data_IF_225798511270
#
_entry.id   IF_225798511270
#
_cell.length_a   1.000
_cell.length_b   1.000
_cell.length_c   1.000
_cell.angle_alpha   90.00
_cell.angle_beta   90.00
_cell.angle_gamma   90.00
#
_symmetry.space_group_name_H-M   'P 1'
#
loop_
_entity.id
_entity.type
_entity.pdbx_description
1 polymer ?
#
# COMPACT_ATOMS: atom_id res chain seq x y z
N UNK A 1 21.30 15.89 7.96
CA UNK A 1 19.82 15.47 7.71
C UNK A 1 19.90 13.95 6.07
N UNK A 2 19.20 13.20 6.77
CA UNK A 2 18.98 11.71 5.55
C UNK A 2 18.23 12.62 4.60
N UNK A 3 18.24 12.30 3.30
CA UNK A 3 17.58 13.29 2.20
C UNK A 3 16.67 11.83 2.15
N UNK A 4 15.29 12.51 2.68
CA UNK A 4 13.90 11.78 2.47
C UNK A 4 14.46 11.51 0.85
N UNK A 5 13.90 9.94 0.66
CA UNK A 5 13.49 10.17 -0.59
C UNK A 5 12.09 10.91 -1.69
N UNK A 6 11.73 11.35 -0.48
CA UNK A 6 10.21 11.87 -1.02
C UNK A 6 10.37 13.43 -1.09
N UNK A 7 10.23 14.08 -2.27
CA UNK A 7 10.60 15.46 -2.58
C UNK A 7 9.35 16.55 -2.27
N UNK A 8 8.23 16.26 -2.05
CA UNK A 8 7.02 16.81 -1.89
C UNK A 8 6.20 15.95 -0.33
N UNK A 9 6.05 17.04 0.00
CA UNK A 9 4.82 16.48 1.43
C UNK A 9 2.89 16.45 0.76
N UNK A 10 2.97 14.99 0.93
CA UNK A 10 1.57 14.88 0.44
C UNK A 10 0.77 14.32 1.47
N UNK A 11 -0.71 15.16 1.51
CA UNK A 11 -1.41 14.74 2.15
C UNK A 11 -2.32 13.62 1.95
N UNK A 12 -3.08 12.91 2.11
CA UNK A 12 -4.26 11.61 1.65
C UNK A 12 -5.68 12.50 1.87
N UNK A 13 -5.75 12.24 0.80
CA UNK A 13 -7.16 12.88 -0.19
C UNK A 13 -8.62 11.72 -0.89
N UNK A 14 -8.62 11.07 0.05
CA UNK A 14 -9.77 10.01 -0.22
C UNK A 14 -10.94 11.07 -0.87
N UNK A 15 -11.44 11.60 -0.50
CA UNK A 15 -12.61 12.42 -1.38
C UNK A 15 -12.53 12.47 -2.98
N UNK A 16 -11.23 13.65 -2.50
CA UNK A 16 -10.82 14.10 -4.32
C UNK A 16 -10.56 12.45 -5.37
N UNK A 17 -9.99 11.26 -4.16
CA UNK A 17 -9.67 10.28 -5.34
C UNK A 17 -11.10 10.28 -5.62
N UNK A 18 -12.19 9.67 -4.76
CA UNK A 18 -13.47 9.72 -4.96
C UNK A 18 -14.04 10.14 -6.12
N UNK A 19 -14.19 11.24 -6.20
CA UNK A 19 -14.48 12.56 -7.17
C UNK A 19 -13.97 12.22 -8.32
N UNK A 20 -12.99 12.27 -8.38
CA UNK A 20 -11.93 11.50 -9.55
C UNK A 20 -12.39 10.80 -10.31
N UNK A 21 -12.34 9.54 -10.17
CA UNK A 21 -12.77 8.16 -10.23
C UNK A 21 -14.48 8.42 -10.80
N UNK A 22 -15.55 9.28 -10.13
CA UNK A 22 -16.76 9.16 -10.61
C UNK A 22 -16.81 10.91 -11.57
N UNK A 23 -15.77 10.65 -12.15
CA UNK A 23 -15.53 12.20 -13.19
C UNK A 23 -16.43 13.53 -12.33
N UNK A 24 -16.19 13.76 -11.24
CA UNK A 24 -17.05 15.20 -10.65
C UNK A 24 -15.46 16.38 -10.92
N UNK A 25 -15.46 17.18 -11.66
CA UNK A 25 -14.81 18.13 -12.24
C UNK A 25 -13.39 17.94 -12.51
N UNK A 26 -12.85 18.72 -11.92
CA UNK A 26 -11.40 18.76 -12.18
C UNK A 26 -10.47 18.54 -10.70
N UNK A 27 -9.74 17.09 -10.50
CA UNK A 27 -9.09 17.14 -9.63
C UNK A 27 -7.96 18.45 -9.31
N UNK A 28 -7.42 18.85 -7.74
CA UNK A 28 -6.87 19.60 -7.76
C UNK A 28 -5.63 19.35 -8.38
N UNK A 29 -5.07 17.54 -7.76
CA UNK A 29 -3.84 17.01 -8.12
C UNK A 29 -4.26 15.57 -8.77
N UNK A 30 -2.85 15.04 -9.65
CA UNK A 30 -2.74 13.63 -9.15
C UNK A 30 -2.85 12.84 -7.55
N UNK A 31 -3.87 11.90 -8.02
CA UNK A 31 -4.14 11.24 -6.54
C UNK A 31 -3.18 9.81 -6.99
N UNK A 32 -3.08 9.21 -5.61
CA UNK A 32 -2.14 8.09 -5.48
C UNK A 32 -2.52 7.33 -4.66
N UNK A 33 -2.74 5.91 -6.08
CA UNK A 33 -3.54 4.71 -6.16
C UNK A 33 -2.81 3.81 -6.53
N UNK A 34 -2.45 2.27 -6.20
CA UNK A 34 -2.28 1.32 -6.75
C UNK A 34 -2.98 0.33 -6.97
N UNK A 35 -2.62 -0.69 -7.75
CA UNK A 35 -3.83 -1.96 -7.15
C UNK A 35 -3.19 -3.09 -6.19
N UNK A 36 -2.12 -3.13 -6.47
CA UNK A 36 -1.42 -4.26 -5.32
C UNK A 36 0.38 -3.77 -5.17
N UNK A 37 0.59 -3.25 -3.87
CA UNK A 37 2.20 -3.77 -3.65
C UNK A 37 2.95 -5.34 -3.33
N UNK A 38 3.49 -5.65 -4.12
CA UNK A 38 3.94 -7.28 -3.72
C UNK A 38 4.44 -7.13 -2.55
N UNK A 39 4.33 -8.04 -1.65
CA UNK A 39 4.82 -8.04 -0.03
C UNK A 39 6.20 -7.98 -0.09
N UNK A 40 7.09 -8.57 -0.79
CA UNK A 40 8.63 -8.64 -0.54
C UNK A 40 8.92 -7.15 -0.78
N UNK A 41 8.39 -6.15 -1.63
CA UNK A 41 8.34 -4.64 -1.97
C UNK A 41 7.90 -4.20 -0.33
N UNK A 42 6.77 -4.53 0.34
CA UNK A 42 6.30 -4.37 1.33
C UNK A 42 7.32 -4.55 2.65
N UNK A 43 7.95 -5.93 2.58
CA UNK A 43 8.79 -6.52 3.87
C UNK A 43 10.14 -5.19 3.63
N UNK A 44 11.05 -4.79 2.49
CA UNK A 44 11.30 -4.29 2.13
C UNK A 44 11.78 -2.66 2.23
N UNK A 45 10.42 -2.08 2.37
CA UNK A 45 10.28 -0.71 2.22
C UNK A 45 10.21 -0.69 4.19
N UNK A 46 9.29 -1.59 4.68
CA UNK A 46 9.34 -1.46 6.23
C UNK A 46 10.18 -1.54 7.29
N UNK A 47 11.73 -3.41 5.99
CA UNK A 47 12.58 -3.13 6.96
C UNK A 47 14.03 -1.51 6.71
N UNK A 48 14.01 -0.98 5.18
CA UNK A 48 14.25 0.03 5.05
C UNK A 48 14.01 1.66 5.84
N UNK A 49 12.61 1.66 6.52
CA UNK A 49 12.40 2.80 6.86
C UNK A 49 11.60 2.44 8.14
N UNK A 50 11.77 1.45 8.83
CA UNK A 50 11.90 1.02 10.52
C UNK A 50 10.07 1.56 10.74
N UNK A 51 9.55 0.74 9.73
CA UNK A 51 8.18 0.67 9.74
C UNK A 51 7.26 0.42 10.63
N UNK A 52 7.66 -0.87 10.89
CA UNK A 52 7.31 -1.51 12.07
C UNK A 52 7.28 -1.83 13.66
N UNK A 53 8.65 -0.92 13.84
CA UNK A 53 8.68 -0.52 15.00
C UNK A 53 7.48 -0.15 15.90
N UNK A 54 7.34 -0.90 17.72
CA UNK A 54 6.70 -0.54 18.16
C UNK A 54 5.60 -1.55 17.91
N UNK A 55 5.24 -2.52 16.88
CA UNK A 55 4.11 -3.33 16.14
C UNK A 55 4.79 -4.72 16.80
N UNK A 56 3.75 -5.47 17.45
CA UNK A 56 3.94 -7.05 17.66
C UNK A 56 3.04 -7.73 16.57
N UNK A 57 4.31 -8.92 15.81
CA UNK A 57 3.77 -9.93 15.20
C UNK A 57 2.42 -10.57 15.78
N UNK A 58 2.69 -10.88 16.75
CA UNK A 58 1.62 -12.17 17.61
C UNK A 58 0.36 -10.91 17.87
N UNK A 59 0.39 -9.69 17.10
CA UNK A 59 -1.30 -8.88 17.63
C UNK A 59 -2.32 -9.87 16.10
N UNK A 60 -3.62 -9.77 16.49
CA UNK A 60 -4.21 -10.48 15.52
C UNK A 60 -4.57 -9.36 14.35
N UNK A 61 -4.28 -8.57 14.83
CA UNK A 61 -3.92 -6.79 13.93
C UNK A 61 -3.15 -6.41 13.02
N UNK A 62 -2.05 -6.87 13.46
CA UNK A 62 -0.37 -6.97 13.10
C UNK A 62 -0.44 -6.68 11.39
N UNK A 63 -1.04 -7.27 10.45
CA UNK A 63 -1.07 -7.11 9.14
C UNK A 63 -1.83 -6.11 9.04
N UNK A 64 -3.03 -5.56 9.41
CA UNK A 64 -3.77 -4.10 9.11
C UNK A 64 -2.72 -3.34 9.53
N UNK A 65 -2.36 -3.06 10.48
CA UNK A 65 -1.63 -2.20 11.42
C UNK A 65 -0.40 -1.79 9.96
N UNK A 66 0.47 -3.01 9.30
CA UNK A 66 1.59 -3.04 8.90
C UNK A 66 0.86 -2.31 7.41
N UNK A 67 -0.18 -2.64 7.11
CA UNK A 67 -0.46 -2.21 6.07
C UNK A 67 -0.84 -0.79 6.31
N UNK A 68 -1.81 -0.10 7.04
CA UNK A 68 -1.91 1.35 7.65
C UNK A 68 -0.61 2.14 7.44
N UNK A 69 0.57 1.26 8.13
CA UNK A 69 1.56 2.34 8.20
C UNK A 69 2.49 2.30 6.72
N UNK A 70 2.32 1.23 5.82
CA UNK A 70 3.08 1.99 4.44
C UNK A 70 2.49 2.55 3.40
N UNK A 71 0.53 2.61 3.97
CA UNK A 71 -0.17 3.07 2.56
C UNK A 71 -0.11 4.88 3.47
N UNK A 72 0.25 4.95 4.45
CA UNK A 72 0.41 6.19 4.93
C UNK A 72 1.89 6.71 4.90
N UNK A 73 2.72 5.82 4.89
CA UNK A 73 4.08 6.10 4.67
C UNK A 73 4.61 6.52 3.06
N UNK A 74 3.40 5.85 2.19
CA UNK A 74 3.38 5.97 0.36
C UNK A 74 2.45 7.24 -0.18
N UNK A 75 1.52 7.28 1.28
CA UNK A 75 1.46 8.74 0.18
C UNK A 75 -0.32 8.45 0.00
N UNK A 76 -0.80 7.11 0.17
CA UNK A 76 -1.87 6.50 -0.33
C UNK A 76 -3.20 7.35 -0.09
N UNK A 77 -3.72 7.90 -1.57
CA UNK A 77 -5.43 8.25 -1.15
C UNK A 77 -6.51 6.95 -0.83
N UNK A 78 -6.16 6.40 -0.31
CA UNK A 78 -7.27 5.15 0.01
C UNK A 78 -6.68 3.72 0.64
N UNK A 79 -7.56 3.13 1.08
CA UNK A 79 -7.45 1.66 1.94
C UNK A 79 -8.07 0.64 1.26
N UNK A 80 -7.19 -0.59 0.97
CA UNK A 80 -7.35 -1.57 0.66
C UNK A 80 -8.53 -2.20 1.45
N UNK A 81 -9.50 -2.66 1.09
CA UNK A 81 -10.59 -3.32 2.03
C UNK A 81 -10.97 -4.87 1.25
N UNK A 82 -10.83 -5.52 1.79
CA UNK A 82 -11.25 -6.85 1.46
C UNK A 82 -12.45 -7.18 1.69
N UNK A 83 -13.68 -8.42 0.75
CA UNK A 83 -14.37 -8.94 0.68
C UNK A 83 -14.59 -10.06 1.76
N UNK A 84 -14.91 -10.07 2.95
CA UNK A 84 -14.48 -11.12 4.18
C UNK A 84 -16.33 -12.11 3.08
N UNK A 85 -15.76 -13.30 3.56
CA UNK A 85 -16.23 -14.58 2.72
C UNK A 85 -16.30 -15.02 1.43
N UNK A 86 -15.50 -14.31 0.85
CA UNK A 86 -15.61 -14.29 -0.70
C UNK A 86 -14.66 -15.01 -1.28
N UNK A 87 -15.21 -16.37 -2.03
CA UNK A 87 -14.17 -17.16 -2.86
C UNK A 87 -13.79 -16.69 -4.24
N UNK A 88 -13.08 -16.52 -4.06
CA UNK A 88 -12.21 -16.23 -5.71
C UNK A 88 -11.64 -17.83 -6.15
N UNK A 89 -12.02 -18.97 -7.25
CA UNK A 89 -11.13 -19.69 -7.26
C UNK A 89 -10.03 -19.77 -8.36
N UNK A 90 -9.32 -19.30 -8.32
CA UNK A 90 -8.00 -19.26 -9.48
C UNK A 90 -7.75 -20.36 -10.19
N UNK A 91 -7.28 -21.04 -11.02
CA UNK A 91 -6.54 -21.85 -11.18
C UNK A 91 -5.07 -21.59 -11.32
N UNK A 92 -4.35 -21.81 -10.70
CA UNK A 92 -2.96 -21.35 -10.12
C UNK A 92 -1.82 -22.18 -11.08
N UNK A 93 -1.12 -21.32 -11.79
CA UNK A 93 0.11 -22.10 -12.60
C UNK A 93 1.73 -21.52 -11.58
N UNK A 94 2.20 -22.49 -10.90
CA UNK A 94 3.40 -22.34 -10.83
C UNK A 94 4.95 -21.59 -11.38
N UNK A 95 5.62 -20.86 -11.71
CA UNK A 95 6.59 -20.35 -12.55
C UNK A 95 7.43 -20.25 -11.56
N UNK A 96 9.10 -19.93 -12.36
CA UNK A 96 9.72 -19.21 -11.39
C UNK A 96 9.48 -18.23 -11.15
N UNK A 97 10.29 -17.21 -10.00
CA UNK A 97 10.11 -15.71 -10.09
C UNK A 97 11.28 -15.23 -10.32
N UNK A 98 11.44 -14.43 -11.48
CA UNK A 98 12.42 -13.73 -11.99
C UNK A 98 12.53 -12.00 -11.88
N UNK A 99 11.60 -12.07 -10.62
CA UNK A 99 12.03 -10.31 -9.57
C UNK A 99 13.62 -10.41 -9.22
N UNK A 100 13.76 -9.23 -8.82
CA UNK A 100 14.96 -9.17 -7.76
C UNK A 100 15.35 -9.35 -6.36
N UNK A 101 13.97 -9.36 -6.49
CA UNK A 101 13.49 -9.72 -4.76
C UNK A 101 12.70 -10.84 -4.93
N UNK A 102 13.34 -11.90 -5.01
CA UNK A 102 12.52 -13.02 -4.77
C UNK A 102 11.76 -13.67 -3.65
N UNK A 103 11.15 -14.53 -3.68
CA UNK A 103 10.25 -15.11 -2.69
C UNK A 103 10.21 -16.91 -2.56
#
# INVERSE_FOLDING_TARGET
>A
MDKSPFAVDVTPDWQGLVDCIMRKGTPPRVHHIELFLDLEVQEAICRRYHLLDGLSSDSPDFVLQASVRIQRFLGYDYVRCGLDDFEAPLERLMTQDTAHLQR
#
